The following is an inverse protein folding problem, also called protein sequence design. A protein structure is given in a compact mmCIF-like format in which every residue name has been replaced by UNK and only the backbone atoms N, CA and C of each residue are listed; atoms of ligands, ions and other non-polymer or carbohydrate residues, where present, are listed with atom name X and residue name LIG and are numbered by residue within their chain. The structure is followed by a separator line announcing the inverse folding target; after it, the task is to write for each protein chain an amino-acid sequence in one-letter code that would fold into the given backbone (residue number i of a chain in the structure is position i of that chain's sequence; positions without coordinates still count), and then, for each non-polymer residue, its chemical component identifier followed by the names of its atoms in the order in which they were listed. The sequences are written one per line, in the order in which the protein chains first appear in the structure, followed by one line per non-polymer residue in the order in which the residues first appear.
data_IF_913474490034
#
_entry.id   IF_913474490034
#
_cell.length_a   1.000
_cell.length_b   1.000
_cell.length_c   1.000
_cell.angle_alpha   90.00
_cell.angle_beta   90.00
_cell.angle_gamma   90.00
#
_symmetry.space_group_name_H-M   'P 1'
#
loop_
_entity.id
_entity.type
_entity.pdbx_description
1 polymer ?
#
# COMPACT_ATOMS: atom_id res chain seq x y z
N UNK A 1 40.66 36.01 9.49
CA UNK A 1 39.90 35.97 8.24
C UNK A 1 40.00 34.72 7.71
N UNK A 2 38.86 33.84 8.77
CA UNK A 2 37.06 33.82 9.00
C UNK A 2 36.52 33.75 7.18
N UNK A 3 36.03 32.50 7.53
CA UNK A 3 34.77 32.03 6.57
C UNK A 3 34.39 30.30 6.72
N UNK A 4 34.25 30.32 7.74
CA UNK A 4 32.35 29.71 8.23
C UNK A 4 32.17 29.24 6.78
N UNK A 5 32.19 27.65 6.97
CA UNK A 5 31.29 26.64 7.04
C UNK A 5 29.69 27.07 6.58
N UNK A 6 29.56 26.54 5.70
CA UNK A 6 27.99 26.56 4.80
C UNK A 6 27.28 24.91 5.34
N UNK A 7 26.03 25.26 5.56
CA UNK A 7 25.25 24.15 6.20
C UNK A 7 24.62 23.24 5.68
N UNK A 8 24.46 21.95 5.97
CA UNK A 8 24.09 20.58 5.69
C UNK A 8 22.28 20.78 5.14
N UNK A 9 21.74 20.37 3.62
CA UNK A 9 20.93 20.17 3.54
C UNK A 9 20.33 18.97 3.37
N UNK A 10 20.18 18.29 4.96
CA UNK A 10 19.12 17.25 4.80
C UNK A 10 17.91 17.48 4.88
N UNK A 11 17.51 17.81 3.84
CA UNK A 11 15.76 17.56 3.35
C UNK A 11 15.58 16.06 2.97
N UNK A 12 15.05 15.27 3.87
CA UNK A 12 14.57 14.32 3.72
C UNK A 12 13.19 14.08 2.90
N UNK A 13 13.44 14.18 1.45
CA UNK A 13 12.61 14.00 1.59
C UNK A 13 11.80 12.66 1.61
N UNK A 14 10.71 12.40 2.44
CA UNK A 14 9.81 11.21 2.57
C UNK A 14 9.27 10.28 1.82
N UNK A 15 9.79 9.67 1.03
CA UNK A 15 9.06 8.60 -0.21
C UNK A 15 8.13 7.76 0.41
N UNK A 16 6.64 7.94 -0.17
CA UNK A 16 5.60 6.98 0.30
C UNK A 16 6.42 5.62 -0.79
N UNK A 17 6.36 4.44 0.76
CA UNK A 17 6.95 3.20 0.52
C UNK A 17 6.19 2.29 -0.87
N UNK A 18 4.95 3.09 -1.22
CA UNK A 18 4.40 2.35 -2.04
C UNK A 18 4.54 2.63 -3.66
N UNK A 19 5.55 3.57 -4.14
CA UNK A 19 5.21 4.61 -4.84
C UNK A 19 5.17 4.62 -6.36
N UNK A 20 3.06 4.90 -6.01
CA UNK A 20 1.95 4.85 -6.68
C UNK A 20 1.96 6.75 -6.59
N UNK A 21 2.15 7.44 -7.95
CA UNK A 21 1.74 8.87 -8.22
C UNK A 21 0.39 9.53 -7.59
N UNK A 22 -0.55 8.71 -7.35
CA UNK A 22 -1.79 9.19 -6.61
C UNK A 22 -1.43 9.13 -4.76
N UNK A 23 -0.58 8.26 -4.44
CA UNK A 23 0.30 8.57 -2.95
C UNK A 23 0.62 9.79 -2.70
N UNK A 24 1.40 10.47 -3.76
CA UNK A 24 1.95 11.80 -3.87
C UNK A 24 1.32 12.93 -3.87
N UNK A 25 0.27 12.75 -4.81
CA UNK A 25 -0.68 13.82 -4.54
C UNK A 25 -1.65 13.99 -3.52
N UNK A 26 -1.90 12.80 -2.57
CA UNK A 26 -2.79 13.20 -1.53
C UNK A 26 -1.80 13.56 -0.34
N UNK A 27 -0.67 13.41 -0.30
CA UNK A 27 0.28 13.69 1.06
C UNK A 27 0.29 14.83 0.44
N UNK A 28 0.78 15.49 -0.88
CA UNK A 28 1.24 16.74 -0.58
C UNK A 28 -0.33 18.23 -0.69
N UNK A 29 -1.13 17.14 -1.07
CA UNK A 29 -2.25 17.83 -0.37
C UNK A 29 -2.49 18.14 1.04
N UNK A 30 -2.43 17.06 1.96
CA UNK A 30 -2.99 16.96 3.49
C UNK A 30 -1.66 18.27 3.83
N UNK A 31 -0.06 17.88 3.14
CA UNK A 31 0.35 18.94 3.85
C UNK A 31 0.10 20.33 3.63
N UNK A 32 -0.51 20.88 3.06
CA UNK A 32 -0.99 22.00 2.18
C UNK A 32 -2.41 22.65 3.16
N UNK A 33 -3.02 21.44 3.80
CA UNK A 33 -4.18 21.74 4.67
C UNK A 33 -3.16 21.80 6.10
N UNK A 34 -2.17 21.51 6.42
CA UNK A 34 -1.54 21.28 7.90
C UNK A 34 -1.37 22.48 8.03
N UNK A 35 -0.66 23.13 6.81
CA UNK A 35 0.08 24.43 6.55
C UNK A 35 -0.66 25.14 6.79
N UNK A 36 -1.99 25.54 6.42
CA UNK A 36 -2.88 26.86 6.57
C UNK A 36 -3.49 27.04 7.89
N UNK A 37 -4.02 25.47 8.61
CA UNK A 37 -4.38 25.35 9.97
C UNK A 37 -3.32 25.86 10.71
N UNK A 38 -2.15 26.16 10.49
CA UNK A 38 -0.89 26.75 11.51
C UNK A 38 -1.08 28.36 11.29
N UNK A 39 -1.13 28.42 10.08
CA UNK A 39 -1.01 29.53 9.59
C UNK A 39 -2.30 30.70 10.44
N UNK A 40 -3.57 30.43 10.12
CA UNK A 40 -4.71 30.32 11.13
C UNK A 40 -4.51 30.66 12.08
N UNK A 41 -4.05 30.35 13.04
CA UNK A 41 -3.73 29.95 14.39
C UNK A 41 -2.85 31.00 14.76
N UNK A 42 -1.89 31.14 14.00
CA UNK A 42 -0.75 32.41 14.34
C UNK A 42 -1.41 33.70 14.36
N UNK A 43 -2.28 33.98 13.56
CA UNK A 43 -2.62 35.29 13.52
C UNK A 43 -3.92 36.02 14.58
N UNK A 44 -4.52 34.77 15.70
CA UNK A 44 -5.04 34.94 17.15
C UNK A 44 -4.22 35.89 18.27
N UNK A 45 -2.76 35.24 18.03
CA UNK A 45 -1.67 35.74 19.02
C UNK A 45 -1.54 37.43 18.90
N UNK A 46 -1.72 38.02 17.94
CA UNK A 46 -0.96 39.63 17.61
C UNK A 46 -2.00 40.84 18.53
N UNK A 47 -2.92 40.71 19.67
CA UNK A 47 -3.45 40.96 20.56
C UNK A 47 -3.20 41.35 21.98
N UNK A 48 -2.89 42.80 22.42
CA UNK A 48 -1.76 42.61 23.69
C UNK A 48 -2.46 43.46 24.88
N UNK A 49 -3.09 42.31 25.57
CA UNK A 49 -2.88 42.65 27.60
C UNK A 49 -4.45 43.98 27.60
N UNK A 50 -5.01 44.53 28.60
CA UNK A 50 -4.02 43.91 30.14
C UNK A 50 -5.00 43.38 31.45
N UNK A 51 -5.12 43.08 32.47
CA UNK A 51 -5.62 43.04 33.63
C UNK A 51 -5.57 41.67 34.43
N UNK A 52 -4.46 41.28 35.33
CA UNK A 52 -5.17 40.00 35.92
C UNK A 52 -6.07 40.34 37.46
N UNK A 53 -7.47 39.43 37.09
CA UNK A 53 -8.14 39.43 38.13
C UNK A 53 -7.20 38.07 38.54
N UNK A 54 -7.53 37.25 40.02
CA UNK A 54 -6.91 36.40 40.57
C UNK A 54 -7.91 35.20 40.34
N UNK A 55 -8.13 33.93 39.56
CA UNK A 55 -8.63 33.06 38.88
C UNK A 55 -8.72 32.04 40.30
N UNK A 56 -10.11 32.13 41.07
CA UNK A 56 -10.29 31.41 42.07
C UNK A 56 -10.29 30.09 42.04
N UNK A 57 -9.38 29.31 42.56
CA UNK A 57 -9.22 27.79 41.92
C UNK A 57 -10.72 26.91 42.30
N UNK A 58 -12.05 27.02 42.14
CA UNK A 58 -12.77 25.83 42.17
C UNK A 58 -13.19 24.94 40.63
N UNK A 59 -12.75 25.38 39.71
CA UNK A 59 -13.25 24.57 38.50
C UNK A 59 -12.39 24.39 37.40
N UNK A 60 -11.22 23.49 37.69
CA UNK A 60 -10.59 23.04 37.45
C UNK A 60 -11.22 21.55 37.37
N UNK A 61 -12.00 21.05 35.92
CA UNK A 61 -12.34 19.71 35.69
C UNK A 61 -11.11 18.95 35.49
N UNK A 62 -10.46 18.04 36.34
CA UNK A 62 -9.46 17.08 36.42
C UNK A 62 -8.63 16.94 34.86
N UNK A 63 -7.40 17.32 34.84
CA UNK A 63 -6.88 17.35 33.28
C UNK A 63 -6.86 15.70 32.85
N UNK A 64 -6.61 14.99 34.11
CA UNK A 64 -6.51 13.36 33.78
C UNK A 64 -8.02 12.81 33.16
N UNK A 65 -8.78 13.19 32.87
CA UNK A 65 -9.67 12.14 32.25
C UNK A 65 -10.07 12.55 30.14
N UNK A 66 -9.25 13.79 30.27
CA UNK A 66 -9.58 14.26 28.80
C UNK A 66 -7.66 13.54 28.04
N UNK A 67 -7.18 13.06 29.08
CA UNK A 67 -5.73 12.03 28.26
C UNK A 67 -5.93 10.70 28.30
N UNK A 68 -6.69 10.32 28.90
CA UNK A 68 -7.23 8.52 29.14
C UNK A 68 -8.18 8.15 27.16
N UNK A 69 -8.86 9.24 26.89
CA UNK A 69 -9.24 9.12 25.49
C UNK A 69 -8.06 9.26 24.44
N UNK A 70 -7.18 10.41 24.54
CA UNK A 70 -6.36 10.31 23.73
C UNK A 70 -5.05 9.16 23.78
N UNK A 71 -5.09 8.57 24.72
CA UNK A 71 -3.97 7.47 24.59
C UNK A 71 -4.64 6.28 24.18
N UNK A 72 -6.08 6.06 24.74
CA UNK A 72 -6.76 4.96 24.07
C UNK A 72 -7.22 5.00 22.26
N UNK A 73 -7.43 6.39 22.10
CA UNK A 73 -7.06 6.78 20.72
C UNK A 73 -5.89 5.94 20.05
N UNK A 74 -4.96 6.55 20.12
CA UNK A 74 -3.49 6.61 19.73
C UNK A 74 -3.30 4.79 19.85
N UNK A 75 -3.42 4.18 21.06
CA UNK A 75 -3.24 3.13 21.14
C UNK A 75 -3.56 1.77 20.16
N UNK A 76 -5.61 1.93 19.65
CA UNK A 76 -6.16 1.72 19.14
C UNK A 76 -5.85 1.76 17.43
N UNK A 77 -5.12 3.35 17.27
CA UNK A 77 -4.73 3.51 15.93
C UNK A 77 -2.77 2.85 15.48
N UNK A 78 -2.10 2.84 16.31
CA UNK A 78 -0.60 2.34 16.29
C UNK A 78 -1.47 0.69 16.14
N UNK A 79 -1.80 -0.22 16.60
CA UNK A 79 -2.35 -1.66 16.17
C UNK A 79 -2.86 -1.64 15.00
N UNK A 80 -3.99 -0.88 14.82
CA UNK A 80 -5.00 -0.59 13.56
C UNK A 80 -3.76 -0.71 12.12
N UNK A 81 -2.64 -0.02 12.13
CA UNK A 81 -1.75 0.88 11.25
C UNK A 81 -0.91 -0.79 11.19
N UNK A 82 -0.60 -1.38 12.20
CA UNK A 82 0.21 -2.88 12.02
C UNK A 82 -0.77 -4.05 11.51
N UNK A 83 -1.96 -3.70 11.89
CA UNK A 83 -2.59 -4.77 11.09
C UNK A 83 -2.86 -4.82 9.79
N UNK A 84 -2.90 -3.19 9.19
CA UNK A 84 -2.83 -2.99 7.61
C UNK A 84 -1.70 -3.28 7.25
N UNK A 85 -0.74 -2.62 7.45
CA UNK A 85 0.55 -3.24 6.95
C UNK A 85 0.92 -4.58 6.79
N UNK A 86 0.43 -5.47 7.93
CA UNK A 86 0.98 -6.78 7.92
C UNK A 86 0.32 -7.42 6.82
N UNK A 87 -1.62 -7.00 6.59
CA UNK A 87 -2.09 -7.08 5.18
C UNK A 87 -1.55 -7.25 4.16
N UNK A 88 -1.04 -5.76 3.73
CA UNK A 88 -0.24 -5.75 2.77
C UNK A 88 0.87 -6.50 2.09
N UNK A 89 1.74 -6.49 3.12
CA UNK A 89 2.45 -7.20 3.23
C UNK A 89 2.42 -9.00 2.58
N UNK A 90 1.45 -9.74 2.74
CA UNK A 90 0.46 -10.58 3.12
C UNK A 90 0.09 -10.92 1.20
N UNK A 91 -0.70 -9.44 1.04
CA UNK A 91 -0.86 -8.93 -0.54
C UNK A 91 -0.07 -8.79 -1.59
N UNK A 92 1.15 -8.74 -0.72
CA UNK A 92 2.17 -8.20 -2.03
C UNK A 92 3.03 -9.59 -2.06
N UNK A 93 3.08 -10.38 -0.95
CA UNK A 93 3.64 -11.74 -1.47
C UNK A 93 2.97 -12.67 -1.60
N UNK A 94 1.71 -12.80 -1.67
CA UNK A 94 0.73 -13.53 -2.53
C UNK A 94 0.77 -13.10 -4.33
N UNK A 95 0.72 -11.79 -4.66
CA UNK A 95 0.82 -11.34 -5.58
C UNK A 95 2.08 -12.11 -6.38
N UNK A 96 3.33 -11.74 -5.82
CA UNK A 96 4.52 -12.03 -5.95
C UNK A 96 4.73 -13.66 -6.43
N UNK A 97 3.87 -14.26 -5.82
CA UNK A 97 3.94 -16.09 -5.78
C UNK A 97 3.45 -16.15 -6.89
N UNK A 98 1.76 -15.66 -7.25
CA UNK A 98 0.74 -15.82 -8.22
C UNK A 98 1.37 -15.26 -9.36
N UNK A 99 2.33 -14.74 -9.82
CA UNK A 99 2.65 -13.82 -10.59
C UNK A 99 3.96 -14.60 -11.40
N UNK A 100 4.43 -15.03 -9.87
CA UNK A 100 5.32 -16.10 -10.95
C UNK A 100 5.14 -17.74 -11.04
N UNK A 101 4.05 -17.43 -10.35
CA UNK A 101 3.17 -19.56 -10.76
C UNK A 101 2.72 -19.32 -11.75
N UNK A 102 1.30 -17.81 -12.17
CA UNK A 102 1.28 -18.03 -13.70
C UNK A 102 2.21 -17.88 -15.14
N UNK A 103 3.62 -16.95 -14.42
CA UNK A 103 4.76 -16.55 -15.27
C UNK A 103 5.12 -18.32 -16.19
N UNK A 104 5.84 -18.90 -15.01
CA UNK A 104 5.76 -20.32 -15.15
C UNK A 104 4.85 -21.30 -16.13
N UNK A 105 3.41 -21.41 -15.45
CA UNK A 105 3.12 -22.24 -16.56
C UNK A 105 2.81 -21.60 -17.73
N UNK A 106 2.73 -20.08 -18.14
CA UNK A 106 2.64 -19.40 -19.41
C UNK A 106 4.42 -20.19 -20.23
N UNK A 107 4.96 -20.11 -19.33
CA UNK A 107 6.15 -20.68 -20.31
C UNK A 107 6.00 -22.31 -20.80
N UNK A 108 5.51 -22.98 -19.54
CA UNK A 108 5.11 -24.61 -20.18
C UNK A 108 4.56 -24.64 -21.34
N UNK A 109 3.05 -23.85 -21.10
CA UNK A 109 2.20 -23.85 -21.87
C UNK A 109 2.97 -23.72 -23.47
N UNK A 110 3.38 -22.13 -23.47
CA UNK A 110 4.30 -21.57 -24.99
C UNK A 110 5.07 -21.88 -25.44
N UNK A 111 6.14 -22.79 -24.53
CA UNK A 111 7.56 -23.40 -24.84
C UNK A 111 7.59 -25.37 -25.01
N UNK A 112 6.45 -25.50 -24.54
CA UNK A 112 6.11 -27.44 -24.48
C UNK A 112 4.74 -27.45 -25.28
N UNK A 113 3.89 -27.25 -24.72
CA UNK A 113 2.60 -26.99 -25.19
C UNK A 113 2.39 -26.84 -26.41
N UNK A 114 2.19 -25.69 -27.07
CA UNK A 114 1.83 -25.15 -28.09
C UNK A 114 2.87 -26.18 -29.19
N UNK A 115 4.31 -26.03 -29.10
CA UNK A 115 5.19 -26.61 -30.10
C UNK A 115 4.74 -27.94 -30.43
N UNK A 116 4.44 -28.94 -29.29
CA UNK A 116 4.57 -30.47 -29.18
C UNK A 116 2.61 -30.50 -29.90
N UNK A 117 2.05 -29.45 -30.07
CA UNK A 117 0.50 -30.11 -30.12
C UNK A 117 0.75 -29.02 -31.85
N UNK A 118 1.18 -28.07 -32.14
CA UNK A 118 1.29 -27.80 -33.35
C UNK A 118 2.50 -29.21 -34.62
N UNK A 119 3.12 -29.86 -34.03
CA UNK A 119 3.86 -30.87 -34.46
C UNK A 119 3.24 -32.01 -34.75
N UNK A 120 2.19 -32.68 -34.33
CA UNK A 120 1.20 -33.30 -34.39
C UNK A 120 0.13 -32.89 -36.11
N UNK A 121 -0.29 -32.04 -36.38
CA UNK A 121 -0.67 -31.21 -37.17
C UNK A 121 -0.08 -31.52 -38.51
N UNK A 122 1.84 -31.08 -38.21
CA UNK A 122 2.59 -31.12 -38.68
C UNK A 122 3.40 -32.78 -39.64
N UNK A 123 3.04 -34.03 -38.37
CA UNK A 123 3.00 -35.11 -38.98
C UNK A 123 4.40 -35.14 -38.75
N UNK A 124 5.64 -34.40 -37.75
CA UNK A 124 6.62 -34.44 -37.31
C UNK A 124 6.78 -34.97 -35.71
N UNK A 125 5.98 -35.36 -35.43
CA UNK A 125 5.54 -35.14 -34.07
C UNK A 125 6.48 -36.12 -33.43
N UNK A 126 7.03 -36.08 -31.99
CA UNK A 126 7.82 -37.01 -31.35
C UNK A 126 6.95 -38.24 -30.27
N UNK A 127 5.90 -36.97 -29.86
CA UNK A 127 4.65 -37.64 -29.20
C UNK A 127 3.20 -37.95 -29.68
N UNK A 128 2.41 -39.05 -29.21
CA UNK A 128 1.83 -39.03 -29.89
C UNK A 128 0.39 -38.33 -28.67
N UNK A 129 -0.94 -37.97 -29.71
CA UNK A 129 -1.96 -37.04 -29.25
C UNK A 129 -1.82 -37.21 -27.99
N UNK A 130 -2.46 -38.64 -27.66
CA UNK A 130 -2.63 -39.60 -25.65
C UNK A 130 -1.42 -38.97 -25.10
N UNK A 131 -0.20 -38.96 -25.73
CA UNK A 131 1.06 -39.10 -24.27
C UNK A 131 0.96 -37.40 -24.06
N UNK A 132 0.77 -36.48 -25.16
CA UNK A 132 0.81 -35.00 -24.67
C UNK A 132 -0.32 -34.47 -23.68
N UNK A 133 -1.71 -35.05 -24.32
CA UNK A 133 -2.76 -35.14 -23.54
C UNK A 133 -2.49 -35.66 -22.05
N UNK A 134 -1.99 -36.65 -22.01
CA UNK A 134 -1.50 -37.56 -20.36
C UNK A 134 -0.23 -36.39 -19.42
N UNK A 135 0.92 -35.75 -20.36
CA UNK A 135 1.54 -35.47 -19.12
C UNK A 135 1.05 -33.54 -19.32
N UNK A 136 0.00 -33.20 -20.36
CA UNK A 136 -0.14 -31.48 -19.74
C UNK A 136 -1.72 -31.56 -19.39
N UNK A 137 -2.53 -32.84 -19.39
CA UNK A 137 -4.18 -32.94 -18.92
C UNK A 137 -4.51 -31.59 -18.80
N UNK A 138 -4.52 -30.95 -17.81
CA UNK A 138 -5.84 -29.75 -17.22
C UNK A 138 -4.86 -28.43 -17.45
N UNK A 139 -3.37 -28.32 -17.41
CA UNK A 139 -2.66 -27.10 -17.49
C UNK A 139 -3.17 -26.07 -18.32
N UNK A 140 -3.47 -26.56 -19.24
CA UNK A 140 -4.05 -25.31 -20.03
C UNK A 140 -5.02 -24.13 -19.42
N UNK A 141 -5.77 -25.63 -19.30
CA UNK A 141 -7.03 -24.84 -18.45
C UNK A 141 -6.70 -24.05 -16.86
N UNK A 142 -5.67 -24.96 -16.14
CA UNK A 142 -5.41 -24.23 -15.11
C UNK A 142 -4.57 -22.66 -15.05
N UNK A 143 -4.01 -22.97 -15.75
CA UNK A 143 -3.45 -21.37 -16.73
C UNK A 143 -4.43 -19.81 -16.93
N UNK A 144 -4.89 -20.63 -17.63
CA UNK A 144 -6.55 -19.43 -17.84
C UNK A 144 -7.17 -19.17 -16.83
N UNK A 145 -7.31 -20.08 -15.57
CA UNK A 145 -8.03 -20.17 -14.58
C UNK A 145 -7.01 -19.15 -13.51
N UNK A 146 -5.92 -19.32 -13.02
CA UNK A 146 -5.09 -18.83 -12.94
C UNK A 146 -4.60 -17.06 -13.52
N UNK A 147 -4.57 -17.25 -14.62
CA UNK A 147 -4.13 -15.73 -14.90
C UNK A 147 -5.62 -14.70 -14.71
N UNK A 148 -6.90 -15.71 -15.09
CA UNK A 148 -7.63 -14.83 -14.81
C UNK A 148 -7.96 -14.09 -12.60
N UNK A 149 -8.02 -15.33 -12.34
CA UNK A 149 -7.68 -14.77 -10.58
C UNK A 149 -6.39 -13.81 -10.36
N UNK A 150 -5.09 -13.93 -10.94
CA UNK A 150 -4.64 -12.88 -11.26
C UNK A 150 -5.04 -11.19 -11.49
N UNK A 151 -5.64 -11.33 -13.00
CA UNK A 151 -6.41 -10.09 -13.28
C UNK A 151 -7.22 -9.78 -12.01
N UNK A 152 -8.15 -10.13 -11.67
CA UNK A 152 -8.76 -9.64 -10.61
C UNK A 152 -8.26 -9.57 -9.44
N UNK A 153 -7.14 -10.16 -8.48
CA UNK A 153 -6.78 -9.98 -7.82
C UNK A 153 -5.95 -7.96 -7.93
N UNK A 154 -5.39 -8.12 -9.05
CA UNK A 154 -4.79 -6.75 -9.07
C UNK A 154 -5.76 -5.65 -9.64
N UNK A 155 -6.96 -5.93 -10.18
CA UNK A 155 -8.18 -4.97 -10.19
C UNK A 155 -8.37 -4.45 -8.84
N UNK A 156 -8.93 -5.38 -8.16
CA UNK A 156 -8.87 -5.03 -6.62
C UNK A 156 -8.19 -4.50 -5.56
N UNK A 157 -6.68 -4.47 -5.81
CA UNK A 157 -5.61 -3.78 -5.50
C UNK A 157 -5.95 -2.12 -5.82
N UNK A 158 -5.91 -2.17 -7.11
CA UNK A 158 -5.94 -0.71 -7.61
C UNK A 158 -7.25 0.16 -7.20
N UNK A 159 -7.76 -0.76 -6.88
CA UNK A 159 -9.01 -0.22 -6.28
C UNK A 159 -9.18 -0.02 -4.75
N UNK A 160 -8.28 0.73 -5.09
CA UNK A 160 -8.12 1.41 -3.14
C UNK A 160 -9.41 1.92 -2.54
N UNK A 161 -10.53 1.93 -3.28
CA UNK A 161 -11.72 2.00 -2.00
C UNK A 161 -12.21 0.87 -1.47
N UNK A 162 -11.11 -0.12 -1.31
CA UNK A 162 -11.86 -1.54 -0.03
C UNK A 162 -11.57 -0.96 1.30
N UNK A 163 -12.44 -0.49 1.67
CA UNK A 163 -12.46 -0.42 3.51
C UNK A 163 -12.40 -1.89 3.82
N UNK A 164 -12.35 -2.55 4.95
CA UNK A 164 -12.20 -3.60 5.29
C UNK A 164 -12.90 -3.45 6.85
N UNK A 165 -14.37 -2.89 7.00
CA UNK A 165 -14.85 -2.86 8.43
C UNK A 165 -15.77 -3.77 7.73
N UNK A 166 -15.34 -4.69 9.04
CA UNK A 166 -16.58 -5.83 9.83
C UNK A 166 -16.91 -5.69 11.11
#
# INVERSE_FOLDING_TARGET
FFFMSAPAKDGQDVACSCGCVACSKRIKQLERQVQQLQDELGELHKGKAPNAEPITTKDIVDPLESIDLRISTTVNIEEETERVSRRQNIISEFLSTEKSYVNFLQILHDSFYIPLRDNLDKGTAILSAGEIESIFQNSPAILRINSALLLKINERIEDSTFSFDT
#
